data_IF_480502335104
#
_entry.id   IF_480502335104
#
_cell.length_a   1.000
_cell.length_b   1.000
_cell.length_c   1.000
_cell.angle_alpha   90.00
_cell.angle_beta   90.00
_cell.angle_gamma   90.00
#
_symmetry.space_group_name_H-M   'P 1'
#
loop_
_entity.id
_entity.type
_entity.pdbx_description
1 polymer ?
#
# COMPACT_ATOMS: atom_id res chain seq x y z
N UNK A 1 -42.89 8.67 -27.62
CA UNK A 1 -43.18 9.83 -28.73
C UNK A 1 -42.48 11.42 -28.30
N UNK A 2 -41.24 11.50 -28.93
CA UNK A 2 -40.61 13.25 -29.16
C UNK A 2 -38.90 11.81 -29.16
N UNK A 3 -38.34 11.92 -30.06
CA UNK A 3 -37.42 12.02 -30.30
C UNK A 3 -36.57 13.55 -30.26
N UNK A 4 -35.06 13.96 -29.45
CA UNK A 4 -34.59 14.88 -30.15
C UNK A 4 -33.36 14.67 -30.39
N UNK A 5 -32.66 14.63 -31.38
CA UNK A 5 -31.67 14.52 -32.30
C UNK A 5 -31.12 16.00 -32.16
N UNK A 6 -29.67 15.33 -31.64
CA UNK A 6 -28.59 16.64 -32.32
C UNK A 6 -27.63 16.24 -32.91
N UNK A 7 -27.02 17.21 -33.46
CA UNK A 7 -25.53 16.12 -34.41
C UNK A 7 -24.48 17.54 -34.52
N UNK A 8 -23.36 17.09 -34.83
CA UNK A 8 -22.46 17.77 -35.56
C UNK A 8 -21.03 17.66 -34.26
N UNK A 9 -20.03 16.67 -35.20
CA UNK A 9 -18.30 16.87 -34.85
C UNK A 9 -18.47 18.15 -36.01
N UNK A 10 -16.62 18.33 -35.55
CA UNK A 10 -15.79 18.67 -36.96
C UNK A 10 -14.46 17.78 -36.36
N UNK A 11 -14.00 17.02 -37.38
CA UNK A 11 -12.67 16.24 -37.49
C UNK A 11 -11.49 17.34 -37.81
N UNK A 12 -10.79 17.74 -37.14
CA UNK A 12 -9.30 17.97 -37.74
C UNK A 12 -8.36 17.06 -37.29
N UNK A 13 -7.40 16.68 -38.19
CA UNK A 13 -6.22 16.90 -39.18
C UNK A 13 -5.31 16.66 -38.69
N UNK A 14 -5.13 15.36 -39.30
CA UNK A 14 -3.56 15.12 -39.40
C UNK A 14 -2.52 16.01 -39.55
N UNK A 15 -1.19 15.80 -38.70
CA UNK A 15 0.00 16.48 -39.52
C UNK A 15 1.42 15.57 -38.97
N UNK A 16 1.59 14.96 -40.44
CA UNK A 16 3.06 13.78 -40.30
C UNK A 16 4.20 15.24 -40.53
N UNK A 17 5.10 15.03 -39.51
CA UNK A 17 6.31 15.31 -39.54
C UNK A 17 7.58 14.72 -39.78
N UNK A 18 7.63 14.02 -40.59
CA UNK A 18 9.08 13.63 -40.24
C UNK A 18 10.54 14.42 -41.41
N UNK A 19 11.47 14.22 -40.09
CA UNK A 19 12.99 14.59 -40.09
C UNK A 19 13.47 13.51 -40.19
N UNK A 20 14.50 13.55 -41.17
CA UNK A 20 15.77 12.43 -41.41
C UNK A 20 16.59 13.06 -41.45
N UNK A 21 18.12 13.12 -40.67
CA UNK A 21 19.16 13.49 -41.29
C UNK A 21 20.20 13.06 -40.31
N UNK A 22 20.96 12.29 -41.07
CA UNK A 22 21.92 11.21 -40.82
C UNK A 22 23.33 12.59 -40.86
N UNK A 23 24.72 11.76 -40.37
CA UNK A 23 25.77 12.34 -41.08
C UNK A 23 27.04 12.34 -39.88
N UNK A 24 27.69 11.25 -40.27
CA UNK A 24 29.27 10.80 -39.91
C UNK A 24 30.38 12.08 -40.05
N UNK A 25 31.24 11.54 -39.15
CA UNK A 25 32.34 12.71 -39.01
C UNK A 25 33.44 12.28 -38.43
N UNK A 26 34.84 11.79 -39.20
CA UNK A 26 35.54 11.05 -39.18
C UNK A 26 36.82 12.05 -38.09
N UNK A 27 37.92 11.06 -37.71
CA UNK A 27 39.31 11.58 -37.98
C UNK A 27 40.21 12.87 -36.86
N UNK A 28 40.87 12.65 -36.65
CA UNK A 28 42.04 13.34 -36.23
C UNK A 28 43.30 13.34 -34.77
N UNK A 29 43.84 12.61 -34.91
CA UNK A 29 44.96 12.36 -34.38
C UNK A 29 46.08 13.99 -33.88
N UNK A 30 46.45 13.98 -32.54
CA UNK A 30 47.43 15.07 -32.26
C UNK A 30 47.94 15.11 -30.69
N UNK A 31 49.13 14.13 -30.89
CA UNK A 31 50.27 14.30 -29.65
C UNK A 31 50.46 16.21 -29.42
N UNK A 32 50.43 16.05 -27.77
CA UNK A 32 51.91 17.32 -27.39
C UNK A 32 51.73 17.14 -25.96
N UNK A 33 52.43 16.50 -25.22
CA UNK A 33 52.95 16.74 -23.97
C UNK A 33 53.06 18.65 -23.52
N UNK A 34 52.56 18.49 -22.51
CA UNK A 34 53.50 19.79 -21.77
C UNK A 34 52.92 19.26 -20.34
N UNK A 35 54.23 18.70 -19.63
CA UNK A 35 54.29 19.03 -17.98
C UNK A 35 54.41 20.55 -17.45
N UNK A 36 53.56 20.63 -16.55
CA UNK A 36 53.45 21.29 -15.18
C UNK A 36 53.18 20.96 -14.16
N UNK A 37 54.58 21.17 -13.29
CA UNK A 37 54.52 20.63 -11.58
C UNK A 37 54.03 21.52 -10.61
N UNK A 38 52.99 20.03 -9.68
CA UNK A 38 52.54 20.92 -8.35
C UNK A 38 51.64 21.81 -7.95
N UNK A 39 50.83 21.11 -7.31
CA UNK A 39 50.66 21.22 -5.62
C UNK A 39 49.36 20.73 -5.40
N UNK A 40 50.27 19.73 -4.13
CA UNK A 40 49.47 18.54 -3.70
C UNK A 40 48.52 19.80 -2.67
N UNK A 41 47.23 19.60 -2.56
CA UNK A 41 46.66 20.23 -2.00
C UNK A 41 45.35 18.86 -1.30
N UNK A 42 46.12 18.33 -0.33
CA UNK A 42 45.52 17.17 0.40
C UNK A 42 44.11 17.97 0.52
N UNK A 43 42.72 17.78 0.00
CA UNK A 43 41.84 17.56 0.44
C UNK A 43 40.83 16.45 1.43
N UNK A 44 40.85 16.71 2.88
CA UNK A 44 41.01 16.22 3.92
C UNK A 44 39.52 15.32 3.59
N UNK A 45 39.37 14.28 3.29
CA UNK A 45 38.03 13.58 3.15
C UNK A 45 36.92 14.06 4.43
N UNK A 46 36.51 14.75 4.00
CA UNK A 46 35.02 15.40 4.78
C UNK A 46 33.77 14.74 4.27
N UNK A 47 33.67 14.06 5.30
CA UNK A 47 32.47 13.32 5.81
C UNK A 47 31.77 13.39 4.65
N UNK A 48 31.32 12.54 3.63
CA UNK A 48 30.24 12.15 2.58
C UNK A 48 29.32 11.05 3.47
N UNK A 49 28.96 11.19 4.95
CA UNK A 49 27.71 10.93 5.49
C UNK A 49 26.70 11.14 5.05
N UNK A 50 26.13 11.18 4.24
CA UNK A 50 24.19 11.49 4.61
C UNK A 50 23.57 11.64 3.16
N UNK A 51 23.50 10.88 2.33
CA UNK A 51 23.18 10.68 0.89
C UNK A 51 22.36 9.73 0.64
N UNK A 52 22.14 8.62 1.42
CA UNK A 52 21.98 7.33 1.82
C UNK A 52 20.76 6.90 2.49
N UNK A 53 19.67 7.78 3.16
CA UNK A 53 18.92 7.71 4.12
C UNK A 53 17.40 7.38 3.28
N UNK A 54 17.50 7.22 2.14
CA UNK A 54 16.17 7.12 1.24
C UNK A 54 15.63 5.60 1.06
N UNK A 55 16.16 4.35 1.90
CA UNK A 55 15.61 3.35 1.69
C UNK A 55 15.85 2.54 3.25
N UNK A 56 16.47 3.31 4.06
CA UNK A 56 16.65 2.36 5.60
C UNK A 56 15.69 2.33 6.67
N UNK A 57 14.83 0.77 6.61
CA UNK A 57 14.21 0.64 7.57
C UNK A 57 14.71 1.03 9.32
N UNK A 58 13.78 1.79 10.20
CA UNK A 58 14.28 1.90 11.03
C UNK A 58 14.21 0.85 12.10
N UNK A 59 15.15 0.73 13.12
CA UNK A 59 15.51 0.11 13.86
C UNK A 59 14.40 -0.48 15.09
N UNK A 60 13.86 0.75 15.24
CA UNK A 60 12.55 0.34 16.32
C UNK A 60 11.18 1.33 15.57
N UNK A 61 10.05 1.20 15.97
CA UNK A 61 9.36 1.30 15.17
C UNK A 61 8.76 3.06 16.74
N UNK A 62 8.96 3.32 17.43
CA UNK A 62 9.01 4.46 18.26
C UNK A 62 7.63 4.16 19.28
N UNK A 63 6.61 3.47 18.83
CA UNK A 63 5.29 3.31 19.51
C UNK A 63 5.70 3.02 20.56
N UNK A 64 4.74 3.58 22.13
CA UNK A 64 4.88 3.30 23.10
C UNK A 64 4.07 2.05 23.37
N UNK A 65 4.58 0.75 24.27
CA UNK A 65 4.25 -0.25 24.88
C UNK A 65 3.06 -0.59 24.86
N UNK A 66 1.90 0.42 25.65
CA UNK A 66 0.47 0.71 26.01
C UNK A 66 -0.24 0.98 24.26
N UNK A 67 0.43 1.51 23.59
CA UNK A 67 -0.34 2.49 22.57
C UNK A 67 -0.15 0.65 21.71
N UNK A 68 0.98 0.24 21.38
CA UNK A 68 1.33 -1.14 21.16
C UNK A 68 0.20 -2.06 21.18
N UNK A 69 0.08 -2.24 22.31
CA UNK A 69 -0.83 -2.92 23.06
C UNK A 69 -2.52 -2.95 22.77
N UNK A 70 -2.88 -1.97 22.63
CA UNK A 70 -4.33 -1.44 22.14
C UNK A 70 -4.33 -2.64 20.51
N UNK A 71 -3.29 -1.11 19.70
CA UNK A 71 -3.24 -1.85 18.33
C UNK A 71 -2.79 -3.50 17.81
N UNK A 72 -2.52 -3.99 18.75
CA UNK A 72 -2.25 -5.81 18.46
C UNK A 72 -3.73 -6.21 19.02
N UNK A 73 -4.19 -5.75 20.16
CA UNK A 73 -5.66 -6.39 20.30
C UNK A 73 -7.08 -6.04 19.40
N UNK A 74 -6.54 -4.93 18.68
CA UNK A 74 -7.41 -4.82 17.51
C UNK A 74 -6.96 -5.18 16.27
N UNK A 75 -5.89 -5.75 15.95
CA UNK A 75 -5.36 -6.38 14.68
C UNK A 75 -5.80 -8.35 14.61
N UNK A 76 -6.34 -8.60 13.47
CA UNK A 76 -6.59 -9.89 13.64
C UNK A 76 -6.31 -10.68 12.18
N UNK A 77 -6.19 -11.78 12.50
CA UNK A 77 -5.79 -12.58 11.02
C UNK A 77 -7.47 -13.20 10.47
N UNK A 78 -7.09 -12.90 9.19
CA UNK A 78 -8.18 -12.88 8.27
C UNK A 78 -7.86 -14.43 7.61
N UNK A 79 -8.97 -15.09 7.50
CA UNK A 79 -8.73 -16.48 6.76
C UNK A 79 -9.95 -16.78 5.79
N UNK A 80 -9.81 -17.72 5.03
CA UNK A 80 -11.23 -18.59 4.48
C UNK A 80 -10.50 -19.25 3.10
N UNK A 81 -11.68 -20.08 2.38
CA UNK A 81 -11.19 -21.16 1.26
C UNK A 81 -11.54 -19.96 0.45
N UNK A 82 -10.93 -19.65 -0.94
CA UNK A 82 -11.16 -18.67 -2.35
C UNK A 82 -11.46 -20.34 -3.28
N UNK A 83 -11.79 -19.76 -4.42
CA UNK A 83 -12.21 -21.24 -5.26
C UNK A 83 -11.53 -22.13 -5.57
N UNK A 84 -10.29 -21.90 -5.53
CA UNK A 84 -9.35 -22.87 -5.39
C UNK A 84 -8.29 -23.10 -4.60
N UNK A 85 -8.04 -22.32 -3.55
CA UNK A 85 -6.98 -21.76 -2.63
C UNK A 85 -7.51 -21.51 -1.04
N UNK A 86 -6.79 -21.79 -0.22
CA UNK A 86 -6.88 -21.04 0.92
C UNK A 86 -6.24 -19.29 1.14
N UNK A 87 -6.72 -18.38 1.49
CA UNK A 87 -6.54 -17.33 1.47
C UNK A 87 -6.22 -16.86 3.00
N UNK A 88 -5.02 -16.26 3.18
CA UNK A 88 -5.10 -15.21 4.51
C UNK A 88 -4.41 -13.87 4.36
N UNK A 89 -5.01 -13.23 5.40
CA UNK A 89 -4.48 -11.88 6.06
C UNK A 89 -4.64 -11.01 7.06
N UNK A 90 -4.69 -9.86 6.89
CA UNK A 90 -5.05 -8.85 8.37
C UNK A 90 -6.23 -8.38 8.46
N UNK A 91 -6.96 -7.74 9.31
CA UNK A 91 -7.92 -7.40 9.61
C UNK A 91 -7.57 -6.27 10.74
N UNK A 92 -8.12 -4.85 11.12
CA UNK A 92 -8.02 -4.29 11.81
C UNK A 92 -9.48 -3.76 12.35
N UNK A 93 -9.97 -3.54 13.55
CA UNK A 93 -11.61 -2.66 13.96
C UNK A 93 -11.13 -1.22 13.90
N UNK A 94 -12.22 -1.00 12.95
CA UNK A 94 -12.54 0.47 12.83
C UNK A 94 -13.85 0.71 13.55
N UNK A 95 -14.45 0.44 13.63
CA UNK A 95 -15.82 0.76 14.59
C UNK A 95 -16.14 -0.74 15.40
N UNK A 96 -17.49 -0.43 16.01
CA UNK A 96 -17.93 -1.54 16.49
C UNK A 96 -18.50 -2.39 15.57
N UNK A 97 -17.89 -3.60 15.70
CA UNK A 97 -18.56 -5.17 15.11
C UNK A 97 -17.94 -4.62 13.48
N UNK A 98 -16.68 -3.84 13.35
CA UNK A 98 -16.75 -3.39 11.78
C UNK A 98 -14.96 -3.55 11.70
N UNK A 99 -14.60 -4.00 11.06
CA UNK A 99 -13.29 -4.09 10.60
C UNK A 99 -12.57 -4.01 8.55
N UNK A 100 -11.25 -3.50 8.91
CA UNK A 100 -10.89 -3.20 7.59
C UNK A 100 -10.13 -4.23 6.93
N UNK A 101 -9.60 -4.52 5.70
CA UNK A 101 -8.63 -5.49 5.48
C UNK A 101 -8.49 -5.30 3.76
N UNK A 102 -7.81 -6.36 2.75
CA UNK A 102 -7.33 -5.59 1.85
C UNK A 102 -8.57 -6.82 0.78
N UNK A 103 -9.17 -5.97 -0.49
CA UNK A 103 -10.01 -7.00 -1.05
C UNK A 103 -9.23 -8.15 -1.86
N UNK A 104 -7.73 -8.70 -1.89
CA UNK A 104 -7.31 -9.63 -2.44
C UNK A 104 -7.51 -10.47 -1.34
N UNK A 105 -7.46 -10.08 0.02
CA UNK A 105 -7.68 -10.97 1.23
C UNK A 105 -8.88 -11.44 1.33
N UNK A 106 -10.06 -11.51 1.04
CA UNK A 106 -11.53 -12.11 0.71
C UNK A 106 -12.33 -12.02 -0.73
N UNK A 107 -11.38 -12.10 -1.68
CA UNK A 107 -12.08 -12.26 -3.12
C UNK A 107 -12.05 -13.58 -3.32
N UNK A 108 -13.74 -13.79 -3.71
CA UNK A 108 -14.41 -14.90 -4.16
C UNK A 108 -14.33 -16.00 -2.48
N UNK A 109 -14.07 -15.36 -1.16
CA UNK A 109 -14.74 -15.91 -0.54
C UNK A 109 -15.99 -15.46 0.58
N UNK A 110 -16.82 -16.79 0.27
CA UNK A 110 -17.90 -16.31 0.72
C UNK A 110 -18.64 -16.21 2.09
N UNK A 111 -17.47 -16.61 3.06
CA UNK A 111 -17.52 -16.60 4.49
C UNK A 111 -16.22 -16.63 5.13
N UNK A 112 -15.62 -15.09 5.09
CA UNK A 112 -14.59 -14.96 5.71
C UNK A 112 -14.31 -14.94 7.73
N UNK A 113 -13.28 -16.08 7.72
CA UNK A 113 -13.13 -15.85 9.34
C UNK A 113 -12.27 -15.05 9.71
N UNK A 114 -12.45 -14.58 11.09
CA UNK A 114 -11.30 -14.09 12.29
C UNK A 114 -11.08 -15.03 13.08
N UNK A 115 -9.67 -14.45 13.51
CA UNK A 115 -9.52 -15.41 14.62
C UNK A 115 -9.94 -14.29 15.42
N UNK A 116 -10.62 -14.80 17.01
CA UNK A 116 -10.86 -13.84 17.94
C UNK A 116 -10.36 -14.96 19.09
N UNK A 117 -9.23 -14.13 20.00
CA UNK A 117 -9.30 -15.22 21.33
C UNK A 117 -9.19 -16.46 20.75
N UNK A 118 -8.44 -17.18 19.99
CA UNK A 118 -8.54 -18.07 19.39
C UNK A 118 -9.65 -19.25 18.55
N UNK A 119 -10.33 -18.46 18.48
CA UNK A 119 -11.75 -19.18 17.78
C UNK A 119 -12.06 -18.38 16.80
N UNK A 120 -12.10 -19.33 15.45
CA UNK A 120 -12.62 -18.84 13.92
C UNK A 120 -14.55 -18.22 14.25
N UNK A 121 -14.76 -17.07 14.08
CA UNK A 121 -15.49 -16.52 13.93
C UNK A 121 -15.63 -15.82 12.35
N UNK A 122 -16.82 -16.34 11.86
CA UNK A 122 -17.54 -15.71 10.69
C UNK A 122 -18.05 -14.18 10.40
N UNK A 123 -17.59 -13.60 9.33
CA UNK A 123 -17.31 -12.31 8.72
C UNK A 123 -18.25 -12.21 7.48
N UNK A 124 -19.11 -10.88 7.65
CA UNK A 124 -19.68 -10.66 6.48
C UNK A 124 -18.94 -9.54 5.73
N UNK A 125 -18.51 -9.91 4.11
CA UNK A 125 -18.31 -8.72 3.76
C UNK A 125 -19.35 -7.80 3.49
N UNK A 126 -19.54 -6.80 4.17
CA UNK A 126 -20.38 -4.85 3.63
C UNK A 126 -19.79 -4.24 2.77
N UNK A 127 -18.68 -4.04 2.43
CA UNK A 127 -18.04 -3.44 1.34
C UNK A 127 -17.06 -4.25 0.76
N UNK A 128 -16.91 -3.92 -0.77
CA UNK A 128 -15.57 -4.43 -1.14
C UNK A 128 -15.61 -3.31 -2.55
N UNK A 129 -14.15 -3.01 -2.67
CA UNK A 129 -13.35 -2.60 -3.69
C UNK A 129 -12.49 -3.30 -4.02
N UNK A 130 -12.53 -3.63 -5.83
CA UNK A 130 -11.07 -4.00 -6.34
C UNK A 130 -10.14 -2.84 -6.79
N UNK A 131 -10.53 -1.77 -6.94
CA UNK A 131 -9.96 -0.58 -7.43
C UNK A 131 -8.94 -0.40 -6.53
N UNK A 132 -9.32 0.10 -4.81
CA UNK A 132 -8.75 0.43 -4.01
C UNK A 132 -7.73 -0.68 -3.55
N UNK A 133 -8.70 -1.65 -3.85
CA UNK A 133 -8.21 -3.15 -2.75
C UNK A 133 -8.27 -2.92 -1.35
N UNK A 134 -9.74 -2.69 -1.23
CA UNK A 134 -10.05 -2.32 0.23
C UNK A 134 -10.99 -3.18 0.24
N UNK A 135 -11.35 -3.75 1.68
CA UNK A 135 -12.67 -4.70 1.86
C UNK A 135 -13.28 -4.32 3.53
N UNK A 136 -14.72 -4.24 3.38
CA UNK A 136 -15.33 -3.83 4.81
C UNK A 136 -15.68 -5.53 5.70
N UNK A 137 -15.59 -5.60 6.61
CA UNK A 137 -16.04 -6.92 7.35
C UNK A 137 -16.33 -6.52 8.83
N UNK A 138 -17.57 -6.70 8.44
CA UNK A 138 -18.41 -7.18 9.67
C UNK A 138 -18.66 -8.40 10.54
N UNK A 139 -18.45 -9.26 11.28
CA UNK A 139 -18.88 -9.89 12.96
C UNK A 139 -19.36 -9.76 13.51
N UNK A 140 -20.80 -10.73 14.20
CA UNK A 140 -21.65 -10.79 15.30
C UNK A 140 -21.06 -11.37 16.50
N UNK A 141 -19.76 -10.29 16.52
CA UNK A 141 -19.46 -10.37 17.99
C UNK A 141 -18.65 -8.82 18.69
N UNK A 142 -18.51 -8.95 19.73
CA UNK A 142 -17.84 -7.84 20.39
C UNK A 142 -15.96 -7.63 20.53
N UNK A 143 -15.92 -6.72 19.81
CA UNK A 143 -14.48 -6.74 19.47
C UNK A 143 -14.18 -5.53 20.50
N UNK A 144 -12.53 -5.68 20.24
CA UNK A 144 -11.98 -4.38 21.05
C UNK A 144 -12.29 -2.99 20.61
N UNK A 145 -11.18 -2.31 21.27
CA UNK A 145 -11.67 -0.71 20.57
C UNK A 145 -11.26 -0.67 19.60
N UNK A 146 -11.51 0.20 19.02
CA UNK A 146 -11.55 0.91 17.50
C UNK A 146 -10.09 1.38 17.56
N UNK A 147 -8.94 1.37 16.12
CA UNK A 147 -8.07 2.17 15.88
C UNK A 147 -8.25 3.64 15.27
N UNK A 148 -8.11 4.63 15.59
CA UNK A 148 -8.47 5.90 15.58
C UNK A 148 -7.88 5.82 13.59
N UNK A 149 -8.33 6.82 12.99
CA UNK A 149 -7.92 6.69 11.54
C UNK A 149 -7.23 8.34 11.05
N UNK A 150 -6.35 8.51 10.73
CA UNK A 150 -6.02 9.73 10.80
C UNK A 150 -4.66 9.58 9.27
N UNK A 151 -4.04 10.69 8.87
CA UNK A 151 -3.42 10.74 7.54
C UNK A 151 -1.87 11.01 8.21
N UNK A 152 -1.20 10.28 7.21
CA UNK A 152 0.33 9.82 7.16
C UNK A 152 1.20 11.10 7.21
N UNK A 153 2.32 11.18 7.73
CA UNK A 153 3.66 12.52 7.64
C UNK A 153 4.75 11.85 7.22
N UNK A 154 4.69 12.33 6.02
CA UNK A 154 5.82 11.47 5.35
C UNK A 154 7.03 11.85 6.59
N UNK A 155 7.74 10.70 6.29
CA UNK A 155 9.33 10.78 7.10
C UNK A 155 9.12 10.21 8.38
N UNK A 156 7.50 10.30 9.29
CA UNK A 156 7.21 9.21 10.50
C UNK A 156 7.61 8.27 10.50
N UNK A 157 8.22 7.73 11.65
CA UNK A 157 8.50 6.62 11.79
C UNK A 157 7.21 5.85 12.69
N UNK A 158 6.76 4.92 12.16
CA UNK A 158 5.76 4.30 12.41
C UNK A 158 5.72 2.54 12.85
N UNK A 159 4.76 1.74 13.29
CA UNK A 159 4.48 0.42 13.51
C UNK A 159 3.64 -0.51 12.13
N UNK A 160 4.06 -1.65 11.57
CA UNK A 160 2.77 -2.16 10.81
C UNK A 160 3.00 -3.43 11.30
N UNK A 161 1.88 -3.68 11.41
CA UNK A 161 1.37 -4.82 12.56
C UNK A 161 0.60 -5.93 11.21
N UNK A 162 0.96 -6.88 10.98
CA UNK A 162 0.68 -8.30 10.35
C UNK A 162 0.65 -9.96 11.45
N UNK A 163 -0.13 -10.33 10.96
CA UNK A 163 -0.49 -11.76 10.78
C UNK A 163 0.41 -12.42 9.52
N UNK A 164 1.02 -13.56 9.99
CA UNK A 164 2.06 -14.20 9.14
C UNK A 164 1.42 -15.86 8.89
N UNK A 165 1.47 -16.33 8.31
CA UNK A 165 0.95 -17.60 7.98
C UNK A 165 0.75 -18.62 8.89
N UNK A 166 1.13 -18.64 9.58
CA UNK A 166 1.14 -19.52 11.10
C UNK A 166 -0.24 -18.79 11.80
N UNK A 167 -0.39 -17.65 11.66
CA UNK A 167 -1.28 -16.79 12.58
C UNK A 167 -0.52 -16.24 13.50
N UNK A 168 0.75 -16.09 13.83
CA UNK A 168 1.44 -15.38 15.09
C UNK A 168 1.55 -13.83 14.34
N UNK A 169 0.90 -12.93 15.40
CA UNK A 169 1.02 -11.07 15.06
C UNK A 169 2.33 -10.98 15.17
N UNK A 170 2.84 -9.95 14.35
CA UNK A 170 4.28 -9.57 13.79
C UNK A 170 4.06 -8.28 14.01
N UNK A 171 5.13 -7.43 14.67
CA UNK A 171 4.81 -6.23 14.60
C UNK A 171 6.39 -5.61 13.86
N UNK A 172 6.62 -4.85 12.91
CA UNK A 172 7.94 -4.51 12.34
C UNK A 172 7.45 -2.99 12.11
N UNK A 173 9.26 -2.31 12.33
CA UNK A 173 9.55 -0.69 12.19
C UNK A 173 9.16 -0.68 10.91
N UNK A 174 8.45 0.55 10.94
CA UNK A 174 8.86 1.47 9.40
C UNK A 174 8.63 2.37 9.21
N UNK A 175 8.83 3.14 7.66
CA UNK A 175 9.06 4.32 8.01
C UNK A 175 8.06 5.16 6.48
N UNK A 176 7.43 6.07 6.62
CA UNK A 176 6.68 6.57 5.87
C UNK A 176 7.22 7.51 4.82
N UNK A 177 7.76 7.30 3.64
CA UNK A 177 8.79 8.03 2.44
C UNK A 177 7.80 8.75 1.93
N UNK A 178 6.48 8.64 1.31
CA UNK A 178 6.02 9.44 0.39
C UNK A 178 4.47 8.62 0.20
N UNK A 179 3.97 9.93 -0.02
CA UNK A 179 1.87 9.71 -0.72
C UNK A 179 2.50 9.55 -1.98
N UNK A 180 1.78 8.96 -2.63
CA UNK A 180 1.90 8.30 -4.50
C UNK A 180 0.24 8.34 -4.75
N UNK A 181 -0.07 8.31 -6.25
CA UNK A 181 -1.19 7.86 -6.35
C UNK A 181 -0.65 6.55 -7.43
N UNK A 182 -0.74 5.52 -6.79
CA UNK A 182 -0.49 4.19 -7.08
C UNK A 182 -1.46 4.08 -8.02
N UNK A 183 -0.72 3.91 -9.58
CA UNK A 183 -1.49 4.10 -11.01
C UNK A 183 -1.40 2.31 -11.68
N UNK A 184 -2.57 1.46 -12.31
CA UNK A 184 -2.53 -0.11 -12.82
C UNK A 184 -3.65 -0.49 -13.16
N UNK A 185 -3.35 -1.44 -12.26
CA UNK A 185 -4.60 -2.92 -12.66
C UNK A 185 -5.32 -3.00 -11.42
N UNK A 186 -6.44 -3.39 -11.28
CA UNK A 186 -7.25 -3.60 -10.07
C UNK A 186 -6.74 -5.05 -9.86
N UNK A 187 -7.27 -5.54 -8.41
CA UNK A 187 -6.96 -6.90 -8.06
C UNK A 187 -7.55 -8.27 -9.11
N UNK A 188 -8.16 -8.17 -10.12
CA UNK A 188 -8.71 -8.47 -10.89
C UNK A 188 -8.12 -8.33 -12.32
N UNK A 189 -6.70 -7.19 -12.34
CA UNK A 189 -6.08 -7.18 -13.49
C UNK A 189 -6.44 -6.12 -14.36
N UNK A 190 -7.64 -5.91 -14.17
CA UNK A 190 -8.33 -4.47 -14.99
C UNK A 190 -7.37 -3.09 -14.61
N UNK A 191 -7.34 -2.71 -16.29
CA UNK A 191 -6.90 -1.14 -15.59
C UNK A 191 -8.11 -0.10 -14.88
N UNK A 192 -7.45 0.82 -13.61
CA UNK A 192 -7.74 1.30 -13.31
C UNK A 192 -7.49 2.71 -13.00
N UNK A 193 -8.35 3.42 -12.69
CA UNK A 193 -7.44 4.78 -12.54
C UNK A 193 -6.56 5.17 -11.06
N UNK A 194 -6.29 4.00 -10.76
CA UNK A 194 -5.20 4.25 -9.02
C UNK A 194 -6.08 4.44 -7.99
N UNK A 195 -5.38 4.32 -7.01
CA UNK A 195 -5.64 4.34 -5.42
C UNK A 195 -4.63 5.02 -5.25
N UNK A 196 -4.81 6.49 -3.71
CA UNK A 196 -3.82 6.92 -2.87
C UNK A 196 -3.08 6.26 -2.22
N UNK A 197 -2.04 5.84 -2.30
CA UNK A 197 -1.09 5.14 -1.66
C UNK A 197 0.14 5.71 -0.56
N UNK A 198 0.51 5.05 0.08
CA UNK A 198 2.02 5.61 0.86
C UNK A 198 3.23 4.37 0.21
N UNK A 199 3.93 4.87 -0.42
CA UNK A 199 5.11 4.52 -0.31
C UNK A 199 6.31 4.56 1.35
N UNK A 200 6.40 2.84 1.72
CA UNK A 200 6.64 2.99 2.92
C UNK A 200 8.42 2.12 3.08
N UNK A 201 9.16 2.67 3.35
CA UNK A 201 10.51 1.80 3.63
C UNK A 201 9.89 0.59 5.08
N UNK A 202 9.67 -0.57 4.84
CA UNK A 202 9.12 -1.66 5.52
C UNK A 202 9.82 -3.03 5.12
N UNK A 203 10.09 -3.77 5.55
CA UNK A 203 10.16 -5.81 5.46
C UNK A 203 8.48 -5.97 5.92
N UNK A 204 7.91 -6.95 4.74
CA UNK A 204 6.42 -7.15 4.93
C UNK A 204 6.91 -8.57 4.33
N UNK A 205 5.78 -9.71 4.85
CA UNK A 205 5.73 -10.54 4.48
C UNK A 205 4.08 -10.73 4.17
N UNK A 206 4.07 -12.38 3.78
CA UNK A 206 3.33 -12.90 3.12
C UNK A 206 2.17 -13.25 4.34
N UNK A 207 0.85 -12.65 4.40
CA UNK A 207 -0.04 -12.20 5.18
C UNK A 207 -0.02 -10.61 5.95
N UNK A 208 0.49 -9.58 6.01
CA UNK A 208 0.75 -8.44 6.05
C UNK A 208 -0.47 -7.67 5.34
N UNK A 209 -1.08 -8.20 4.24
CA UNK A 209 -2.13 -7.44 3.23
C UNK A 209 -3.26 -7.60 4.57
N UNK A 210 -3.51 -5.95 4.25
CA UNK A 210 -4.46 -5.81 5.22
C UNK A 210 -4.14 -5.17 6.47
N UNK A 211 -3.26 -5.12 6.86
CA UNK A 211 -2.43 -4.83 8.12
C UNK A 211 -2.69 -3.42 8.43
N UNK A 212 -2.69 -2.77 9.64
CA UNK A 212 -2.30 -1.44 9.62
C UNK A 212 -1.11 -1.08 9.86
N UNK A 213 -0.84 0.45 9.38
CA UNK A 213 0.12 0.99 9.79
C UNK A 213 -0.53 1.90 11.31
N UNK A 214 0.62 2.34 12.23
CA UNK A 214 -0.31 2.99 13.28
C UNK A 214 1.38 4.02 13.60
N UNK A 215 1.32 4.89 14.03
CA UNK A 215 1.83 6.45 14.69
C UNK A 215 2.03 5.88 16.52
N UNK A 216 3.23 6.61 16.45
CA UNK A 216 2.96 6.35 18.00
C UNK A 216 2.11 6.59 18.88
N UNK A 217 1.12 7.88 18.01
CA UNK A 217 -0.48 7.30 19.08
C UNK A 217 -1.61 6.89 19.08
N UNK A 218 -0.94 5.48 18.00
CA UNK A 218 -1.95 4.28 17.51
C UNK A 218 -2.89 4.71 16.46
N UNK A 219 -2.62 5.88 16.10
CA UNK A 219 -3.92 6.41 14.84
C UNK A 219 -3.44 5.27 13.45
N UNK A 220 -3.95 4.64 12.80
CA UNK A 220 -4.22 4.11 11.61
C UNK A 220 -3.92 5.25 10.82
N UNK A 221 -2.17 4.93 10.27
CA UNK A 221 -2.01 6.00 8.79
C UNK A 221 -2.15 5.24 7.34
N UNK A 222 -2.53 3.87 7.63
CA UNK A 222 -1.97 3.38 6.26
C UNK A 222 -2.29 1.89 6.45
N UNK A 223 -2.77 1.23 5.23
CA UNK A 223 -3.07 -0.52 5.46
C UNK A 223 -2.34 -0.57 4.26
N UNK A 224 -1.80 -1.79 4.85
CA UNK A 224 -0.41 -2.39 4.10
C UNK A 224 -1.30 -3.55 2.91
N UNK A 225 -0.51 -3.68 1.56
CA UNK A 225 -1.37 -4.15 0.54
C UNK A 225 -0.40 -4.61 -0.10
N UNK A 226 1.00 -4.06 -0.31
CA UNK A 226 2.04 -4.43 -1.48
C UNK A 226 3.21 -4.95 -1.07
N UNK A 227 4.32 -4.86 -1.46
CA UNK A 227 5.41 -5.10 -1.41
C UNK A 227 6.38 -4.63 -2.83
N UNK A 228 7.60 -3.98 -3.09
CA UNK A 228 8.17 -4.02 -4.44
C UNK A 228 9.13 -5.49 -4.45
N UNK A 229 8.90 -6.05 -5.64
CA UNK A 229 9.36 -7.07 -6.25
C UNK A 229 10.93 -6.72 -6.43
N UNK A 230 11.54 -7.64 -6.13
CA UNK A 230 13.51 -7.88 -6.03
C UNK A 230 13.84 -7.88 -4.75
N UNK A 231 12.86 -7.86 -3.37
CA UNK A 231 13.64 -8.29 -2.53
C UNK A 231 14.07 -6.34 -1.04
N UNK A 232 13.73 -5.48 -2.01
CA UNK A 232 13.97 -4.69 -1.43
C UNK A 232 13.40 -3.98 -0.55
N UNK A 233 13.56 -3.31 0.73
CA UNK A 233 12.86 -3.42 2.04
C UNK A 233 11.78 -1.88 1.32
N UNK A 234 11.41 -1.71 0.80
CA UNK A 234 9.87 -0.93 0.11
C UNK A 234 8.66 -2.24 0.28
N UNK A 235 7.40 -0.91 0.64
CA UNK A 235 6.02 -1.78 0.81
C UNK A 235 5.09 -0.33 0.60
N UNK A 236 3.77 -1.15 0.19
CA UNK A 236 2.92 0.18 -0.17
C UNK A 236 1.61 -0.41 0.62
N UNK A 237 1.36 1.18 1.42
CA UNK A 237 -0.08 1.07 1.78
C UNK A 237 -1.06 1.45 1.21
N UNK A 238 -2.46 1.71 1.37
CA UNK A 238 -3.33 2.76 1.07
C UNK A 238 -3.41 3.49 2.19
N UNK A 239 -3.80 4.51 1.50
CA UNK A 239 -3.89 5.98 2.66
C UNK A 239 -5.64 6.06 3.34
N UNK A 240 -5.57 6.22 4.48
CA UNK A 240 -6.49 6.49 5.24
C UNK A 240 -8.08 6.72 4.78
N UNK A 241 -7.72 7.77 3.34
CA UNK A 241 -8.97 8.34 3.11
C UNK A 241 -9.40 7.56 2.08
N UNK A 242 -9.16 6.52 1.54
CA UNK A 242 -9.83 5.11 0.94
C UNK A 242 -10.24 4.82 1.88
N UNK A 243 -10.07 4.23 2.84
CA UNK A 243 -10.56 3.70 4.13
C UNK A 243 -11.66 4.35 4.60
N UNK A 244 -11.66 5.68 4.47
CA UNK A 244 -12.85 6.65 5.07
C UNK A 244 -14.14 6.84 3.88
N UNK A 245 -13.61 6.60 2.47
CA UNK A 245 -14.43 6.61 1.30
C UNK A 245 -15.24 5.01 1.77
N UNK A 246 -14.49 4.45 1.68
CA UNK A 246 -15.39 2.86 1.31
C UNK A 246 -15.92 2.64 2.94
N UNK A 247 -15.85 3.12 3.92
CA UNK A 247 -16.62 2.71 5.21
C UNK A 247 -17.79 3.61 4.85
N UNK A 248 -18.13 4.90 4.32
CA UNK A 248 -19.54 5.69 3.86
C UNK A 248 -20.08 4.81 2.64
N UNK A 249 -19.64 4.28 2.02
CA UNK A 249 -20.41 3.71 0.96
C UNK A 249 -20.39 2.50 1.59
N UNK A 250 -20.17 1.83 2.55
CA UNK A 250 -20.74 0.21 3.62
C UNK A 250 -21.76 0.67 3.86
N UNK A 251 -22.40 1.79 4.50
CA UNK A 251 -23.63 2.15 5.04
C UNK A 251 -25.08 1.92 4.55
N UNK A 252 -24.79 1.40 2.79
CA UNK A 252 -25.67 1.30 2.00
C UNK A 252 -25.94 -0.08 1.82
N UNK A 253 -25.38 -1.43 2.21
CA UNK A 253 -26.06 -2.62 2.07
C UNK A 253 -24.92 -3.48 1.70
N UNK A 254 -24.96 -4.53 2.22
CA UNK A 254 -23.64 -5.46 1.82
C UNK A 254 -23.71 -6.21 0.27
N UNK A 255 -22.23 -6.11 -0.02
CA UNK A 255 -21.93 -5.75 -1.71
C UNK A 255 -21.31 -7.72 -1.78
N UNK A 256 -20.75 -8.28 -0.58
CA UNK A 256 -20.34 -9.23 -0.59
C UNK A 256 -18.39 -9.49 -1.47
N UNK A 257 -18.16 -10.90 -1.39
CA UNK A 257 -16.34 -10.56 -1.63
C UNK A 257 -16.45 -10.54 -3.32
N UNK A 258 -16.87 -9.98 -3.94
CA UNK A 258 -16.56 -10.26 -5.53
C UNK A 258 -16.08 -11.36 -5.95
N UNK A 259 -15.87 -11.70 -7.39
CA UNK A 259 -15.71 -12.72 -7.86
C UNK A 259 -14.20 -13.16 -7.48
N UNK A 260 -13.54 -14.56 -7.83
CA UNK A 260 -12.77 -15.33 -7.45
C UNK A 260 -11.54 -14.62 -7.98
N UNK A 261 -10.82 -14.10 -7.51
CA UNK A 261 -8.78 -13.55 -8.20
C UNK A 261 -7.58 -15.09 -8.68
#
# INVERSE_FOLDING_TARGET
MNLRVFPGLPRFGTALLLVVAAACGNGGTGDSHRSVPGESSSLSHGDLTDADSGNQVPQDHGVPTEVLATAREATFQVTGLGCTKAQFGTAFVVAEQTMVTNAHVVAGIQAPRITIRGREVISRVVAFDPVTDLAVLEVDETLPERLPLGEAIPGAVVALLGHNQDGSLIVRPARVDEAILATGKDIYGQQAEGRRALMVAAWVETGFSGGPIVDQSGTVVGVVFARAKGGSPVAYAIQVSEVVDLLDEARVGPEGSGPCR
#
